data_IF_253453017550
#
_entry.id   IF_253453017550
#
_cell.length_a   1.000
_cell.length_b   1.000
_cell.length_c   1.000
_cell.angle_alpha   90.00
_cell.angle_beta   90.00
_cell.angle_gamma   90.00
#
_symmetry.space_group_name_H-M   'P 1'
#
loop_
_entity.id
_entity.type
_entity.pdbx_description
1 polymer ?
#
# COMPACT_ATOMS: atom_id res chain seq x y z
N UNK A 1 16.66 -10.07 30.14
CA UNK A 1 15.08 -10.22 29.69
C UNK A 1 14.60 -10.35 28.42
N UNK A 2 13.71 -11.22 28.51
CA UNK A 2 13.49 -12.20 26.86
C UNK A 2 12.86 -11.59 26.27
N UNK A 3 12.41 -10.37 26.78
CA UNK A 3 11.36 -9.52 25.90
C UNK A 3 11.91 -9.05 25.20
N UNK A 4 13.12 -7.91 26.02
CA UNK A 4 13.92 -7.20 25.29
C UNK A 4 14.27 -7.66 23.91
N UNK A 5 14.88 -8.58 24.47
CA UNK A 5 15.94 -9.74 23.13
C UNK A 5 15.07 -9.73 22.28
N UNK A 6 13.81 -10.65 22.41
CA UNK A 6 12.87 -10.43 21.05
C UNK A 6 12.53 -8.96 20.60
N UNK A 7 12.54 -7.90 21.16
CA UNK A 7 11.97 -6.45 20.78
C UNK A 7 13.75 -6.18 19.47
N UNK A 8 14.49 -6.48 20.19
CA UNK A 8 15.87 -6.26 19.38
C UNK A 8 16.16 -6.96 18.67
N UNK A 9 15.71 -8.20 17.81
CA UNK A 9 15.38 -8.86 17.10
C UNK A 9 14.51 -8.92 16.35
N UNK A 10 13.28 -8.35 16.57
CA UNK A 10 12.44 -7.61 15.79
C UNK A 10 12.79 -6.52 14.83
N UNK A 11 13.14 -5.48 15.52
CA UNK A 11 13.61 -4.33 15.49
C UNK A 11 14.92 -4.28 14.38
N UNK A 12 15.73 -4.98 14.69
CA UNK A 12 16.69 -5.67 13.41
C UNK A 12 16.61 -6.05 11.92
N UNK A 13 15.07 -6.54 11.57
CA UNK A 13 14.33 -6.68 10.84
C UNK A 13 13.19 -5.73 10.16
N UNK A 14 12.66 -4.80 11.49
CA UNK A 14 11.29 -3.45 11.31
C UNK A 14 11.23 -3.46 9.91
N UNK A 15 11.86 -3.10 8.90
CA UNK A 15 12.25 -2.64 7.51
C UNK A 15 11.44 -3.22 6.47
N UNK A 16 12.35 -5.35 6.76
CA UNK A 16 11.46 -5.97 6.23
C UNK A 16 10.25 -6.73 6.48
N UNK A 17 10.31 -6.43 7.92
CA UNK A 17 8.39 -6.87 8.85
C UNK A 17 7.30 -5.85 7.84
N UNK A 18 7.48 -4.54 8.11
CA UNK A 18 6.56 -3.73 7.22
C UNK A 18 6.16 -3.72 5.84
N UNK A 19 7.57 -4.10 4.92
CA UNK A 19 6.92 -4.02 3.97
C UNK A 19 6.38 -5.56 3.54
N UNK A 20 6.78 -6.64 4.15
CA UNK A 20 6.17 -7.95 4.20
C UNK A 20 4.74 -7.76 4.87
N UNK A 21 4.37 -6.92 5.79
CA UNK A 21 3.48 -7.07 6.33
C UNK A 21 2.17 -6.03 5.16
N UNK A 22 2.94 -5.18 4.17
CA UNK A 22 1.78 -3.88 3.50
C UNK A 22 1.80 -4.62 2.55
N UNK A 23 2.60 -5.67 1.64
CA UNK A 23 2.27 -6.85 0.81
C UNK A 23 1.15 -7.97 0.85
N UNK A 24 1.40 -8.47 1.86
CA UNK A 24 -0.05 -8.96 2.24
C UNK A 24 -1.49 -8.35 2.34
N UNK A 25 -0.77 -7.36 2.76
CA UNK A 25 -2.07 -6.86 2.82
C UNK A 25 -3.11 -6.13 1.65
N UNK A 26 -2.19 -5.58 0.38
CA UNK A 26 -2.60 -5.59 -0.67
C UNK A 26 -3.05 -6.51 -1.63
N UNK A 27 -3.20 -8.16 -1.23
CA UNK A 27 -3.44 -9.01 -2.36
C UNK A 27 -4.98 -9.58 -2.44
N UNK A 28 -5.55 -8.59 -1.25
CA UNK A 28 -7.46 -8.42 -1.62
C UNK A 28 -7.89 -7.64 -1.27
N UNK A 29 -7.13 -6.49 -2.03
CA UNK A 29 -8.05 -5.11 -2.32
C UNK A 29 -8.66 -4.45 -1.48
N UNK A 30 -7.80 -4.99 -0.34
CA UNK A 30 -8.35 -3.43 0.99
C UNK A 30 -7.29 -3.72 1.75
N UNK A 31 -6.76 -2.62 2.12
CA UNK A 31 -6.35 -2.66 3.30
C UNK A 31 -6.22 -2.65 5.19
N UNK A 32 -7.32 -2.61 5.16
CA UNK A 32 -8.07 -2.96 7.07
C UNK A 32 -7.02 -4.82 6.93
N UNK A 33 -6.44 -5.28 6.75
CA UNK A 33 -5.79 -5.83 7.17
C UNK A 33 -5.07 -7.34 6.39
N UNK A 34 -4.43 -8.21 6.76
CA UNK A 34 -4.14 -9.40 6.09
C UNK A 34 -4.71 -10.69 6.03
N UNK A 35 -6.16 -11.08 5.20
CA UNK A 35 -6.82 -11.52 5.17
C UNK A 35 -6.38 -13.58 5.68
N UNK A 36 -7.06 -13.69 5.69
CA UNK A 36 -6.64 -15.59 6.17
C UNK A 36 -6.30 -16.05 4.76
N UNK A 37 -7.08 -15.61 3.72
CA UNK A 37 -5.95 -15.72 1.93
C UNK A 37 -4.66 -15.71 1.87
N UNK A 38 -4.78 -14.19 2.50
CA UNK A 38 -3.50 -13.35 2.22
C UNK A 38 -2.42 -14.01 3.21
N UNK A 39 -2.97 -14.55 4.33
CA UNK A 39 -1.80 -15.08 4.95
C UNK A 39 -1.37 -16.40 4.61
N UNK A 40 -2.51 -17.08 4.01
CA UNK A 40 -2.11 -18.78 3.72
C UNK A 40 -1.15 -18.23 2.34
N UNK A 41 -1.31 -17.41 1.64
CA UNK A 41 -0.22 -17.10 0.71
C UNK A 41 1.20 -16.62 1.22
N UNK A 42 1.25 -16.14 2.62
CA UNK A 42 2.43 -16.06 3.23
C UNK A 42 3.07 -17.18 3.33
N UNK A 43 2.24 -17.86 4.00
CA UNK A 43 2.54 -18.98 4.74
C UNK A 43 3.15 -20.37 3.23
N UNK A 44 2.83 -20.31 2.19
CA UNK A 44 2.91 -20.62 0.92
C UNK A 44 4.56 -20.16 0.23
N UNK A 45 4.50 -18.78 0.18
CA UNK A 45 5.41 -18.00 -0.62
C UNK A 45 6.71 -18.15 0.15
N UNK A 46 6.57 -18.06 1.71
CA UNK A 46 7.97 -18.30 2.58
C UNK A 46 8.04 -19.57 2.66
N UNK A 47 7.82 -20.94 2.36
CA UNK A 47 7.99 -21.96 2.20
C UNK A 47 7.78 -22.66 3.92
N UNK A 48 7.24 -21.62 4.39
CA UNK A 48 7.01 -22.26 5.97
C UNK A 48 6.54 -23.46 6.52
N UNK A 49 5.14 -24.03 5.20
CA UNK A 49 5.55 -25.42 5.83
C UNK A 49 5.61 -26.53 5.82
N UNK A 50 5.95 -27.68 6.27
CA UNK A 50 6.40 -28.98 5.92
C UNK A 50 4.80 -30.40 6.26
N UNK A 51 4.74 -30.84 5.35
CA UNK A 51 3.72 -31.94 5.56
C UNK A 51 4.60 -32.91 6.35
N UNK A 52 6.02 -33.13 6.67
CA UNK A 52 6.29 -33.80 7.25
C UNK A 52 6.13 -33.73 8.89
N UNK A 53 6.06 -32.76 9.13
CA UNK A 53 6.40 -32.37 10.25
C UNK A 53 5.04 -32.42 10.94
N UNK A 54 5.09 -32.87 12.25
CA UNK A 54 3.84 -33.24 13.03
C UNK A 54 3.91 -31.32 13.38
N UNK A 55 4.14 -30.83 13.59
CA UNK A 55 3.89 -29.01 14.25
C UNK A 55 3.64 -27.95 12.99
N UNK A 56 4.42 -28.72 11.80
CA UNK A 56 4.44 -27.10 11.39
C UNK A 56 3.53 -27.51 9.69
N UNK A 57 2.66 -27.92 9.82
CA UNK A 57 1.74 -28.51 8.22
C UNK A 57 1.40 -26.88 7.99
N UNK A 58 1.00 -27.31 6.51
CA UNK A 58 -0.17 -25.47 6.33
C UNK A 58 -1.37 -25.22 7.30
N UNK A 59 -1.92 -26.55 7.76
CA UNK A 59 -2.57 -26.42 8.72
C UNK A 59 -2.68 -25.60 10.05
N UNK A 60 -1.17 -26.19 10.18
CA UNK A 60 -1.05 -25.94 11.98
C UNK A 60 -0.52 -24.35 11.74
N UNK A 61 -0.10 -23.87 10.84
CA UNK A 61 0.39 -22.74 10.61
C UNK A 61 -1.00 -21.58 10.01
N UNK A 62 -2.16 -21.88 9.18
CA UNK A 62 -3.34 -21.07 9.60
C UNK A 62 -3.67 -20.76 10.84
N UNK A 63 -4.20 -21.80 11.30
CA UNK A 63 -4.62 -21.93 12.64
C UNK A 63 -4.11 -21.06 13.64
N UNK A 64 -2.56 -20.66 13.57
CA UNK A 64 -2.14 -19.61 14.16
C UNK A 64 -2.78 -18.76 13.86
N UNK A 65 -2.64 -17.90 12.41
CA UNK A 65 -3.80 -16.76 12.45
C UNK A 65 -4.92 -16.69 12.81
N UNK A 66 -5.93 -17.50 12.85
CA UNK A 66 -7.28 -17.83 13.56
C UNK A 66 -7.38 -17.50 15.38
N UNK A 67 -6.16 -18.01 15.67
CA UNK A 67 -6.01 -18.02 16.99
C UNK A 67 -5.21 -16.75 18.12
N UNK A 68 -4.56 -16.17 16.55
CA UNK A 68 -4.40 -14.65 17.00
C UNK A 68 -5.61 -13.97 17.07
N UNK A 69 -6.21 -13.77 15.61
CA UNK A 69 -7.32 -12.89 15.71
C UNK A 69 -8.07 -12.92 17.00
N UNK A 70 -8.57 -14.53 17.05
CA UNK A 70 -9.60 -14.80 18.07
C UNK A 70 -9.15 -13.93 19.40
N UNK A 71 -7.49 -13.76 20.23
CA UNK A 71 -7.07 -13.86 21.26
C UNK A 71 -7.61 -11.85 20.96
N UNK A 72 -6.70 -11.56 19.92
CA UNK A 72 -7.16 -9.56 19.67
C UNK A 72 -8.63 -9.40 19.94
N UNK A 73 -9.78 -10.15 19.48
CA UNK A 73 -11.09 -9.48 19.86
C UNK A 73 -11.43 -9.89 21.00
N UNK A 74 -10.52 -10.68 21.91
CA UNK A 74 -10.64 -10.90 23.59
C UNK A 74 -10.44 -9.25 23.91
N UNK A 75 -8.66 -9.20 23.74
CA UNK A 75 -8.00 -8.22 24.05
C UNK A 75 -8.96 -6.32 23.91
N UNK A 76 -9.00 -6.48 22.74
CA UNK A 76 -10.13 -5.48 21.81
C UNK A 76 -11.30 -4.90 22.95
N UNK A 77 -12.34 -6.19 23.09
CA UNK A 77 -13.20 -5.97 24.06
C UNK A 77 -12.61 -6.32 25.23
N UNK A 78 -11.89 -6.58 26.27
CA UNK A 78 -11.34 -5.70 27.01
C UNK A 78 -11.09 -4.43 27.17
N UNK A 79 -9.98 -3.47 26.16
CA UNK A 79 -9.70 -2.29 26.39
C UNK A 79 -11.29 -1.32 25.98
N UNK A 80 -12.05 -1.75 24.90
CA UNK A 80 -13.33 -1.41 25.03
C UNK A 80 -13.92 -1.06 25.88
N UNK A 81 -14.15 -2.46 27.22
CA UNK A 81 -14.83 -2.33 28.35
C UNK A 81 -14.24 -1.08 29.40
N UNK A 82 -12.78 -0.88 29.36
CA UNK A 82 -11.94 0.38 29.69
C UNK A 82 -11.99 1.28 29.31
N UNK A 83 -11.81 2.08 28.27
CA UNK A 83 -12.31 2.78 27.67
C UNK A 83 -13.34 3.62 27.53
N UNK A 84 -14.50 2.85 28.44
CA UNK A 84 -15.84 3.16 29.02
C UNK A 84 -15.69 4.15 30.19
N UNK A 85 -14.68 4.33 31.07
CA UNK A 85 -14.41 4.58 32.50
C UNK A 85 -14.19 6.15 31.97
N UNK A 86 -14.68 7.28 32.87
CA UNK A 86 -14.02 8.78 32.93
C UNK A 86 -12.95 8.82 32.75
N UNK A 87 -12.82 9.42 31.94
CA UNK A 87 -11.50 10.15 31.11
C UNK A 87 -10.89 9.44 30.50
N UNK A 88 -10.93 7.91 30.21
CA UNK A 88 -10.15 7.13 29.17
C UNK A 88 -9.99 7.73 28.01
N UNK A 89 -8.83 7.80 27.47
CA UNK A 89 -8.91 7.95 25.59
C UNK A 89 -9.82 7.08 25.07
N UNK A 90 -10.65 7.63 24.01
CA UNK A 90 -11.68 7.16 23.26
C UNK A 90 -10.50 5.91 22.14
N UNK A 91 -10.61 4.91 21.96
CA UNK A 91 -9.97 3.50 21.16
C UNK A 91 -11.11 3.67 20.29
N UNK A 92 -10.51 3.41 19.00
CA UNK A 92 -10.95 3.04 17.48
C UNK A 92 -11.16 1.21 17.67
N UNK A 93 -12.15 0.97 17.83
CA UNK A 93 -12.28 -0.69 17.34
C UNK A 93 -11.27 -0.66 16.02
N UNK A 94 -10.22 -1.81 16.20
CA UNK A 94 -9.10 -2.35 15.51
C UNK A 94 -10.21 -3.04 14.08
N UNK A 95 -9.26 -2.97 13.08
CA UNK A 95 -9.91 -3.80 11.87
C UNK A 95 -10.86 -5.07 11.85
N UNK A 96 -10.88 -4.63 10.35
CA UNK A 96 -12.41 -5.41 9.99
C UNK A 96 -12.60 -6.97 10.66
N UNK A 97 -13.08 -7.82 11.64
CA UNK A 97 -13.80 -9.15 11.61
C UNK A 97 -12.41 -10.19 10.71
N UNK A 98 -11.88 -10.66 11.54
CA UNK A 98 -11.42 -12.02 10.80
C UNK A 98 -9.85 -11.42 10.05
N UNK A 99 -9.47 -10.39 10.15
CA UNK A 99 -8.29 -9.57 9.55
C UNK A 99 -7.11 -9.89 10.46
N UNK A 100 -5.79 -10.02 10.27
CA UNK A 100 -5.00 -9.57 11.29
C UNK A 100 -4.17 -8.06 10.99
N UNK A 101 -4.44 -6.99 11.66
CA UNK A 101 -3.81 -5.55 11.90
C UNK A 101 -2.18 -6.53 11.73
N UNK A 102 -1.27 -5.07 11.98
CA UNK A 102 0.01 -5.19 12.07
C UNK A 102 0.62 -5.65 12.95
N UNK A 103 -0.05 -5.65 14.26
CA UNK A 103 0.34 -6.11 15.86
C UNK A 103 0.24 -7.26 15.70
N UNK A 104 -1.07 -7.57 15.25
CA UNK A 104 -1.30 -9.36 15.11
C UNK A 104 -0.93 -10.12 14.10
N UNK A 105 -0.51 -9.51 12.90
CA UNK A 105 0.75 -10.26 12.03
C UNK A 105 2.37 -10.35 12.58
N UNK A 106 2.66 -9.20 13.19
CA UNK A 106 3.65 -9.80 14.17
C UNK A 106 3.81 -10.75 15.63
N UNK A 107 2.53 -10.66 16.03
CA UNK A 107 2.40 -11.86 16.71
C UNK A 107 2.19 -13.34 16.33
N UNK A 108 1.69 -13.13 14.73
CA UNK A 108 1.72 -14.53 14.23
C UNK A 108 3.06 -15.36 13.56
N UNK A 109 4.24 -14.45 13.59
CA UNK A 109 5.47 -14.09 13.24
C UNK A 109 6.48 -14.75 14.11
N UNK A 110 5.85 -14.59 15.19
CA UNK A 110 6.09 -15.34 16.92
C UNK A 110 6.50 -16.32 17.15
N UNK A 111 4.46 -16.35 16.82
CA UNK A 111 4.16 -17.95 17.15
C UNK A 111 4.74 -19.05 16.19
N UNK A 112 4.94 -18.58 14.54
CA UNK A 112 5.03 -19.33 13.27
C UNK A 112 6.51 -20.04 13.68
N UNK A 113 7.51 -18.96 14.24
CA UNK A 113 8.97 -19.14 14.72
C UNK A 113 9.13 -20.13 16.04
N UNK A 114 8.05 -19.90 17.04
CA UNK A 114 8.06 -21.34 17.88
C UNK A 114 7.37 -22.31 17.46
N UNK A 115 6.87 -22.55 16.24
CA UNK A 115 6.13 -23.75 15.53
C UNK A 115 7.16 -24.52 14.36
N UNK A 116 7.79 -23.49 14.04
CA UNK A 116 8.95 -24.14 12.87
C UNK A 116 10.19 -24.70 14.07
N UNK A 117 10.80 -23.90 15.11
CA UNK A 117 12.33 -24.26 15.60
C UNK A 117 12.02 -25.09 16.97
N UNK A 118 11.17 -24.37 18.25
CA UNK A 118 11.05 -24.36 19.10
C UNK A 118 10.26 -25.89 19.43
N UNK A 119 9.22 -25.91 18.52
CA UNK A 119 8.28 -26.95 19.03
C UNK A 119 8.98 -28.32 18.09
N UNK A 120 10.04 -27.81 17.10
CA UNK A 120 10.54 -29.02 16.11
C UNK A 120 12.27 -29.74 17.49
N UNK A 121 11.93 -28.55 18.54
CA UNK A 121 13.54 -28.67 19.14
C UNK A 121 14.86 -28.52 18.83
N UNK A 122 14.31 -27.56 17.58
CA UNK A 122 16.14 -27.24 17.28
C UNK A 122 16.28 -26.00 18.42
N UNK A 123 15.69 -25.12 18.20
CA UNK A 123 16.10 -23.87 18.77
C UNK A 123 15.42 -23.82 20.45
N UNK A 124 15.94 -23.37 21.27
CA UNK A 124 15.39 -23.05 22.53
C UNK A 124 15.30 -21.48 23.21
N UNK A 125 15.74 -20.47 22.17
CA UNK A 125 15.44 -19.06 22.42
C UNK A 125 14.56 -18.96 21.09
N UNK A 126 13.86 -18.45 21.63
CA UNK A 126 12.79 -17.48 21.24
C UNK A 126 13.00 -16.19 20.15
N UNK A 127 14.49 -15.43 20.79
CA UNK A 127 15.08 -14.86 19.96
C UNK A 127 15.84 -15.00 18.37
N UNK A 128 16.73 -16.31 18.77
CA UNK A 128 17.27 -16.71 17.83
C UNK A 128 16.09 -17.54 16.85
N UNK A 129 15.32 -18.16 17.69
CA UNK A 129 13.79 -18.76 16.48
C UNK A 129 13.46 -17.71 15.91
N UNK A 130 13.01 -16.35 16.19
CA UNK A 130 12.63 -15.16 15.40
C UNK A 130 13.65 -14.50 14.34
N UNK A 131 14.81 -14.60 14.64
CA UNK A 131 15.89 -14.13 13.83
C UNK A 131 15.71 -15.13 12.81
N UNK A 132 16.01 -16.82 12.84
CA UNK A 132 16.19 -17.64 11.73
C UNK A 132 14.89 -17.09 11.30
N UNK A 133 13.91 -17.60 11.58
CA UNK A 133 12.80 -17.00 10.51
C UNK A 133 12.92 -15.86 9.80
N UNK A 134 13.26 -14.69 10.24
CA UNK A 134 13.36 -13.83 9.36
C UNK A 134 14.13 -13.72 8.33
N UNK A 135 15.44 -14.15 8.28
CA UNK A 135 16.27 -14.18 7.55
C UNK A 135 16.11 -15.67 6.37
N UNK A 136 15.57 -16.15 7.03
CA UNK A 136 14.70 -17.39 6.10
C UNK A 136 13.15 -16.40 5.31
N UNK A 137 12.82 -16.18 5.43
CA UNK A 137 11.53 -15.23 5.05
C UNK A 137 12.34 -13.95 3.83
N UNK A 138 13.78 -13.54 4.03
CA UNK A 138 13.88 -12.03 3.42
C UNK A 138 14.99 -13.27 2.81
N UNK A 139 15.76 -14.21 2.40
CA UNK A 139 16.25 -14.97 2.06
C UNK A 139 15.15 -15.95 0.64
N UNK A 140 14.02 -16.20 1.02
CA UNK A 140 12.68 -16.75 -0.15
C UNK A 140 12.02 -15.75 -0.14
N UNK A 141 11.58 -14.68 -0.05
CA UNK A 141 10.46 -13.69 -0.44
C UNK A 141 11.30 -12.67 -0.70
N UNK A 142 12.55 -12.33 -0.38
CA UNK A 142 13.21 -10.64 -0.55
C UNK A 142 12.91 -10.60 -1.99
N UNK A 143 13.40 -11.09 -2.78
CA UNK A 143 12.60 -10.85 -4.35
C UNK A 143 11.04 -10.28 -4.17
N UNK A 144 10.33 -10.76 -3.72
CA UNK A 144 8.80 -10.04 -4.15
C UNK A 144 8.29 -9.01 -2.88
N UNK A 145 9.37 -8.61 -2.12
CA UNK A 145 9.27 -8.00 -1.08
C UNK A 145 10.37 -7.08 -0.91
N UNK A 146 10.81 -7.00 -1.52
CA UNK A 146 12.69 -6.03 -2.13
C UNK A 146 12.62 -4.75 -1.60
N UNK A 147 11.46 -3.74 -1.98
CA UNK A 147 11.63 -2.69 -1.94
C UNK A 147 11.42 -1.90 -0.36
N UNK A 148 12.20 -1.12 -0.20
CA UNK A 148 11.64 -0.26 1.02
C UNK A 148 10.95 1.06 0.07
N UNK A 149 9.94 1.75 0.79
CA UNK A 149 9.20 3.14 0.75
C UNK A 149 10.24 3.47 0.57
N UNK A 150 11.07 3.38 1.74
CA UNK A 150 11.83 5.25 2.40
C UNK A 150 12.95 5.23 0.69
N UNK A 151 13.68 4.09 0.06
CA UNK A 151 14.27 3.77 -0.84
C UNK A 151 13.56 4.32 -1.94
N UNK A 152 12.48 4.47 -2.70
CA UNK A 152 11.80 5.24 -3.39
C UNK A 152 11.61 6.74 -3.31
N UNK A 153 11.46 7.47 -1.96
CA UNK A 153 11.37 8.52 -1.94
C UNK A 153 12.45 9.23 -1.72
N UNK A 154 13.91 8.76 -1.19
CA UNK A 154 15.11 9.59 -1.29
C UNK A 154 15.58 8.90 -3.27
N UNK A 155 15.43 8.11 -3.30
CA UNK A 155 16.12 8.09 -5.19
C UNK A 155 15.20 8.50 -5.91
N UNK A 156 13.99 8.55 -5.85
CA UNK A 156 12.87 9.16 -7.13
C UNK A 156 12.15 10.61 -6.51
N UNK A 157 10.76 10.53 -5.83
CA UNK A 157 10.03 11.01 -5.45
C UNK A 157 10.52 12.54 -4.37
N UNK A 158 11.64 12.79 -4.06
CA UNK A 158 11.80 13.65 -3.05
C UNK A 158 13.37 14.47 -4.01
N UNK A 159 13.25 13.65 -5.21
CA UNK A 159 14.41 14.46 -5.99
C UNK A 159 13.79 16.16 -6.39
N UNK A 160 14.95 16.80 -6.70
CA UNK A 160 14.73 18.71 -7.12
C UNK A 160 14.14 18.41 -8.07
N UNK A 161 13.75 17.76 -9.35
CA UNK A 161 13.73 18.00 -10.78
C UNK A 161 11.96 17.46 -10.45
N UNK A 162 11.83 16.67 -9.54
CA UNK A 162 10.42 16.10 -9.72
C UNK A 162 9.32 17.16 -8.45
N UNK A 163 10.45 17.34 -7.61
CA UNK A 163 9.75 18.55 -6.77
C UNK A 163 9.33 19.98 -7.24
N UNK A 164 10.38 20.58 -8.35
CA UNK A 164 9.90 21.80 -9.58
C UNK A 164 8.53 20.91 -10.13
N UNK A 165 8.08 20.35 -10.82
CA UNK A 165 7.13 19.35 -11.75
C UNK A 165 5.73 19.59 -10.57
N UNK A 166 6.01 19.14 -9.34
CA UNK A 166 5.04 18.83 -8.16
C UNK A 166 4.61 20.29 -7.55
N UNK A 167 5.53 21.55 -7.42
CA UNK A 167 5.45 22.65 -6.85
C UNK A 167 4.22 23.09 -8.30
N UNK A 168 4.76 23.45 -9.10
CA UNK A 168 4.20 24.17 -10.77
C UNK A 168 3.03 23.54 -10.63
N UNK A 169 2.44 22.22 -10.26
CA UNK A 169 0.96 22.40 -10.53
C UNK A 169 0.29 21.82 -8.56
N UNK A 170 1.17 22.63 -8.18
CA UNK A 170 0.38 22.47 -6.89
C UNK A 170 -1.25 22.95 -6.34
N UNK A 171 -1.43 23.81 -7.38
CA UNK A 171 -2.78 24.16 -6.88
C UNK A 171 -3.82 23.68 -7.72
N UNK A 172 -3.97 23.20 -8.88
CA UNK A 172 -4.34 21.83 -9.46
C UNK A 172 -4.48 20.93 -8.69
N UNK A 173 -3.58 20.65 -8.19
CA UNK A 173 -3.10 18.90 -7.43
C UNK A 173 -4.26 19.37 -6.13
N UNK A 174 -4.04 20.22 -5.28
CA UNK A 174 -4.63 20.80 -3.93
C UNK A 174 -6.23 20.42 -4.69
N UNK A 175 -6.71 20.90 -5.64
CA UNK A 175 -7.81 21.29 -6.12
C UNK A 175 -8.49 19.77 -6.57
N UNK A 176 -7.58 18.75 -7.04
CA UNK A 176 -7.83 17.30 -7.13
C UNK A 176 -8.28 16.48 -6.02
N UNK A 177 -7.02 17.23 -5.07
CA UNK A 177 -7.45 16.41 -3.88
C UNK A 177 -8.32 16.48 -2.70
N UNK A 178 -8.51 18.04 -2.86
CA UNK A 178 -9.98 18.33 -2.49
C UNK A 178 -10.98 17.76 -2.68
N UNK A 179 -11.32 17.43 -4.59
CA UNK A 179 -12.48 16.70 -5.03
C UNK A 179 -12.95 15.49 -4.73
N UNK A 180 -11.55 15.04 -4.19
CA UNK A 180 -11.79 13.29 -4.04
C UNK A 180 -11.58 13.18 -2.63
N UNK A 181 -11.66 13.78 -1.80
CA UNK A 181 -11.49 13.60 -0.61
C UNK A 181 -13.12 14.19 0.10
N UNK A 182 -13.56 14.98 -0.67
CA UNK A 182 -14.84 15.54 -0.78
C UNK A 182 -16.50 14.58 -1.31
N UNK A 183 -15.85 13.87 -1.96
CA UNK A 183 -16.90 12.42 -2.97
C UNK A 183 -17.25 11.51 -1.93
N UNK A 184 -16.84 11.01 -0.48
CA UNK A 184 -17.58 10.59 0.19
C UNK A 184 -18.20 10.79 1.46
N UNK A 185 -18.15 12.08 1.41
CA UNK A 185 -18.91 13.03 2.54
C UNK A 185 -19.54 13.14 2.61
N UNK A 186 -20.87 12.68 3.35
CA UNK A 186 -22.19 13.90 3.31
C UNK A 186 -21.78 14.99 4.82
N UNK A 187 -21.62 16.22 4.10
CA UNK A 187 -21.76 17.27 5.23
C UNK A 187 -21.04 17.17 6.93
N UNK A 188 -20.01 17.69 6.64
CA UNK A 188 -19.49 18.62 7.79
C UNK A 188 -18.07 17.86 8.20
N UNK A 189 -17.00 16.79 7.68
CA UNK A 189 -15.52 16.28 7.70
C UNK A 189 -14.91 17.29 7.14
N UNK A 190 -13.75 17.79 7.85
CA UNK A 190 -12.67 18.15 7.09
C UNK A 190 -12.19 17.71 5.60
N UNK A 191 -11.70 17.89 5.10
CA UNK A 191 -11.50 17.62 3.57
C UNK A 191 -9.97 17.38 3.62
N UNK A 192 -9.41 16.95 4.44
CA UNK A 192 -8.06 16.82 4.92
C UNK A 192 -6.98 15.67 3.86
N UNK A 193 -8.00 14.32 4.05
CA UNK A 193 -7.42 13.25 3.92
C UNK A 193 -7.96 12.19 2.33
N UNK A 194 -7.20 11.36 1.86
CA UNK A 194 -8.48 10.81 0.94
C UNK A 194 -8.62 9.03 1.42
N UNK A 195 -9.54 8.55 1.89
CA UNK A 195 -9.50 6.57 1.84
C UNK A 195 -9.06 6.81 0.93
N UNK A 196 -9.16 4.56 0.67
CA UNK A 196 -8.61 3.72 -0.21
C UNK A 196 -9.97 3.88 -1.23
N UNK A 197 -11.59 4.03 -0.62
CA UNK A 197 -12.35 3.48 -1.21
C UNK A 197 -12.13 5.08 -2.14
N UNK A 198 -11.85 6.45 -1.65
CA UNK A 198 -12.16 7.61 -2.50
C UNK A 198 -11.30 7.46 -3.56
N UNK A 199 -9.80 7.16 -3.13
CA UNK A 199 -8.62 6.73 -3.97
C UNK A 199 -9.19 5.79 -5.72
N UNK A 200 -9.31 4.64 -4.68
CA UNK A 200 -9.84 3.52 -6.19
C UNK A 200 -11.08 4.57 -7.35
N UNK A 201 -12.36 5.11 -6.51
CA UNK A 201 -13.27 5.21 -7.30
C UNK A 201 -12.50 6.54 -7.88
N UNK A 202 -11.92 7.40 -7.67
CA UNK A 202 -11.40 8.09 -8.62
C UNK A 202 -10.52 7.76 -9.52
N UNK A 203 -9.54 6.80 -9.30
CA UNK A 203 -8.40 5.90 -10.33
C UNK A 203 -9.04 5.43 -11.37
N UNK A 204 -10.29 4.73 -10.94
CA UNK A 204 -11.64 4.49 -11.79
C UNK A 204 -12.20 5.29 -12.85
N UNK A 205 -12.69 6.55 -12.73
CA UNK A 205 -13.02 7.48 -12.97
C UNK A 205 -12.25 8.29 -14.15
N UNK A 206 -11.00 8.84 -13.77
CA UNK A 206 -10.44 9.05 -14.78
C UNK A 206 -9.80 7.85 -15.85
N UNK A 207 -9.81 6.83 -15.77
CA UNK A 207 -9.24 5.58 -16.38
C UNK A 207 -8.44 5.45 -16.38
N UNK A 208 -6.93 5.90 -14.83
CA UNK A 208 -6.21 5.02 -15.08
C UNK A 208 -6.39 3.70 -14.71
N UNK A 209 -6.74 2.90 -14.19
CA UNK A 209 -6.69 1.50 -13.85
C UNK A 209 -6.68 1.01 -14.77
N UNK A 210 -5.80 0.17 -15.45
CA UNK A 210 -5.98 -1.01 -17.21
C UNK A 210 -5.24 -1.92 -16.62
N UNK A 211 -4.55 -2.07 -17.95
CA UNK A 211 -3.52 -3.66 -18.13
C UNK A 211 -2.35 -3.24 -17.68
N UNK A 212 -1.66 -1.96 -17.46
CA UNK A 212 -0.46 -1.44 -17.37
C UNK A 212 -0.91 -1.43 -15.84
N UNK A 213 -1.79 -0.75 -15.41
CA UNK A 213 -1.75 -0.44 -13.96
C UNK A 213 -3.02 -1.21 -13.22
N UNK A 214 -2.80 -2.49 -12.71
CA UNK A 214 -3.96 -3.05 -12.30
C UNK A 214 -4.13 -2.49 -10.74
N UNK A 215 -5.90 -2.67 -10.23
CA UNK A 215 -5.97 -2.11 -8.67
C UNK A 215 -4.82 -2.56 -7.78
N UNK A 216 -4.29 -3.49 -7.84
CA UNK A 216 -3.63 -4.34 -6.93
C UNK A 216 -2.54 -3.02 -6.44
N UNK A 217 -1.78 -2.36 -7.94
CA UNK A 217 -0.41 -1.92 -8.29
C UNK A 217 -0.86 -0.58 -7.42
N UNK A 218 -2.02 -0.21 -8.02
CA UNK A 218 -2.38 0.81 -7.72
C UNK A 218 -2.94 1.22 -5.96
N UNK A 219 -3.60 -0.57 -5.42
CA UNK A 219 -3.74 -0.49 -4.15
C UNK A 219 -1.99 0.18 -3.12
N UNK A 220 -1.23 -0.70 -3.94
CA UNK A 220 0.13 -0.95 -3.54
C UNK A 220 0.88 0.91 -3.33
N UNK A 221 0.61 1.38 -4.80
CA UNK A 221 0.87 3.19 -4.75
C UNK A 221 0.32 3.61 -3.09
N UNK A 222 -1.10 3.65 -3.14
CA UNK A 222 -1.28 4.15 -2.39
C UNK A 222 -1.15 3.66 -0.38
N UNK A 223 -0.91 2.22 -0.68
CA UNK A 223 -0.68 1.71 0.98
C UNK A 223 1.16 1.71 0.95
N UNK A 224 1.76 2.29 0.25
CA UNK A 224 2.87 2.72 0.44
C UNK A 224 3.16 3.88 0.70
N UNK A 225 2.75 4.96 0.51
CA UNK A 225 2.39 6.37 0.27
C UNK A 225 1.60 7.03 1.86
N UNK A 226 1.76 6.14 2.29
CA UNK A 226 0.59 6.29 3.95
C UNK A 226 1.90 6.58 4.59
N UNK A 227 1.53 7.16 6.01
CA UNK A 227 2.32 7.50 7.43
C UNK A 227 2.60 6.33 7.84
N UNK A 228 3.37 5.64 8.27
CA UNK A 228 3.93 4.58 9.44
C UNK A 228 3.30 5.38 10.52
N UNK A 229 2.68 5.24 11.64
CA UNK A 229 2.45 5.26 12.70
C UNK A 229 3.01 4.38 13.92
N UNK A 230 3.17 5.02 14.88
CA UNK A 230 3.81 4.12 16.28
C UNK A 230 2.73 3.65 17.14
N UNK A 231 1.53 4.04 17.29
CA UNK A 231 0.26 3.41 17.94
C UNK A 231 -1.02 4.16 17.06
N UNK A 232 -1.47 2.80 16.57
CA UNK A 232 -2.92 2.87 15.30
C UNK A 232 -4.05 2.80 15.86
N UNK A 233 -3.61 2.44 17.21
CA UNK A 233 -5.12 2.49 17.97
C UNK A 233 -6.13 3.93 18.55
N UNK A 234 -5.38 5.12 18.24
CA UNK A 234 -5.75 6.25 18.70
C UNK A 234 -6.37 6.81 17.17
N UNK A 235 -7.39 7.99 17.35
CA UNK A 235 -7.99 8.32 16.45
C UNK A 235 -7.50 8.67 15.32
N UNK A 236 -5.82 9.53 15.94
CA UNK A 236 -5.44 10.28 14.81
C UNK A 236 -4.09 9.16 14.51
N UNK A 237 -3.77 7.93 14.88
CA UNK A 237 -3.27 7.00 14.57
C UNK A 237 -3.86 6.02 13.65
N UNK A 238 -5.02 5.81 13.41
CA UNK A 238 -5.78 5.04 12.64
C UNK A 238 -5.76 5.86 11.63
N UNK A 239 -6.37 7.00 11.67
CA UNK A 239 -6.59 8.37 10.48
C UNK A 239 -5.09 8.49 9.46
N UNK A 240 -3.76 8.18 10.16
CA UNK A 240 -2.68 8.43 9.37
C UNK A 240 -2.51 6.74 8.74
N UNK A 241 -2.68 6.15 9.42
CA UNK A 241 -2.40 4.99 9.16
C UNK A 241 -3.45 4.27 7.99
N UNK A 242 -4.65 4.80 7.72
CA UNK A 242 -5.43 4.43 6.78
C UNK A 242 -5.64 5.79 5.70
N UNK A 243 -5.46 6.72 5.77
CA UNK A 243 -5.93 7.52 4.75
C UNK A 243 -4.85 8.59 4.61
N UNK A 244 -4.28 9.18 2.72
CA UNK A 244 -3.36 9.65 2.61
C UNK A 244 -3.58 11.43 2.91
N UNK A 245 -2.63 11.78 3.80
CA UNK A 245 -2.75 13.28 3.32
C UNK A 245 -2.33 13.84 2.25
N UNK A 246 -2.30 15.27 2.02
CA UNK A 246 -1.71 15.43 0.61
C UNK A 246 -0.40 15.20 0.64
N UNK A 247 0.59 14.64 0.87
CA UNK A 247 2.09 14.89 0.84
C UNK A 247 1.90 13.15 0.73
N UNK A 248 1.55 12.34 1.14
CA UNK A 248 0.80 11.12 0.61
C UNK A 248 0.26 10.98 -0.54
N UNK A 249 -0.59 11.75 -0.85
CA UNK A 249 -1.03 11.71 -2.06
C UNK A 249 -0.01 12.31 -3.45
N UNK A 250 0.47 13.04 -3.35
CA UNK A 250 1.32 13.70 -4.33
C UNK A 250 2.88 12.15 -4.38
N UNK A 251 2.83 11.31 -3.08
CA UNK A 251 3.76 9.97 -3.12
C UNK A 251 3.22 9.33 -4.30
N UNK A 252 2.03 9.34 -3.82
CA UNK A 252 1.15 7.82 -4.84
C UNK A 252 1.00 8.53 -5.68
N UNK A 253 0.73 9.37 -6.22
CA UNK A 253 0.86 10.33 -7.75
C UNK A 253 2.48 9.76 -8.45
N UNK A 254 3.66 9.54 -7.64
CA UNK A 254 5.15 9.51 -7.81
C UNK A 254 5.06 7.75 -8.29
N UNK A 255 4.38 7.28 -7.88
CA UNK A 255 4.64 5.82 -7.81
C UNK A 255 3.70 5.21 -8.75
N UNK A 256 2.36 5.84 -9.17
CA UNK A 256 1.98 5.60 -10.40
C UNK A 256 2.64 6.02 -11.38
N UNK A 257 2.85 6.89 -11.69
CA UNK A 257 4.30 7.65 -12.32
C UNK A 257 5.42 6.36 -12.97
N UNK A 258 5.68 5.93 -12.05
CA UNK A 258 6.79 4.98 -12.63
C UNK A 258 5.98 3.59 -13.15
N UNK A 259 4.91 2.66 -12.40
CA UNK A 259 3.84 2.10 -13.08
C UNK A 259 3.40 2.02 -14.61
N UNK A 260 2.88 3.56 -14.37
CA UNK A 260 1.63 3.50 -15.63
C UNK A 260 2.61 3.51 -17.04
N UNK A 261 1.91 2.95 -18.09
CA UNK A 261 2.47 3.12 -19.59
C UNK A 261 2.02 4.73 -19.93
N UNK A 262 3.30 5.56 -20.26
CA UNK A 262 3.38 6.97 -20.49
C UNK A 262 3.80 7.05 -21.50
N UNK A 263 3.59 7.92 -22.83
CA UNK A 263 4.39 8.08 -23.79
C UNK A 263 5.46 8.76 -23.52
N UNK A 264 6.94 8.53 -24.45
CA UNK A 264 8.30 9.54 -24.27
C UNK A 264 7.58 10.70 -25.01
N UNK A 265 8.79 12.27 -24.18
CA UNK A 265 8.48 13.41 -24.98
C UNK A 265 8.73 13.21 -26.56
N UNK A 266 9.24 12.08 -27.14
CA UNK A 266 9.59 11.71 -28.74
C UNK A 266 8.31 11.41 -29.37
N UNK A 267 7.67 10.41 -28.44
CA UNK A 267 6.22 10.13 -29.21
C UNK A 267 5.07 11.38 -28.87
N UNK A 268 5.36 12.17 -28.39
CA UNK A 268 4.47 12.99 -28.10
C UNK A 268 4.69 14.35 -29.02
N UNK A 269 5.96 14.64 -29.15
CA UNK A 269 6.34 15.76 -30.22
C UNK A 269 6.33 14.53 -31.99
N UNK A 270 6.41 13.30 -31.91
CA UNK A 270 5.72 12.85 -33.60
C UNK A 270 4.64 13.08 -33.81
N UNK A 271 3.68 12.84 -32.30
CA UNK A 271 2.39 12.41 -32.49
C UNK A 271 2.13 14.11 -32.81
N UNK A 272 2.26 15.22 -32.22
CA UNK A 272 2.24 16.17 -31.92
C UNK A 272 1.08 16.72 -31.04
N UNK A 273 0.58 15.93 -30.20
CA UNK A 273 0.24 15.83 -29.23
C UNK A 273 0.73 16.66 -27.93
N UNK A 274 0.25 17.60 -27.33
CA UNK A 274 0.43 18.66 -26.50
C UNK A 274 0.81 17.71 -24.84
N UNK A 275 -0.27 16.86 -24.75
CA UNK A 275 -0.40 15.80 -23.14
C UNK A 275 -0.42 14.79 -23.66
N UNK A 276 -0.09 13.96 -22.45
CA UNK A 276 -0.07 12.35 -22.29
C UNK A 276 -1.41 11.63 -22.30
N UNK A 277 -2.73 12.96 -21.68
CA UNK A 277 -4.13 12.39 -21.97
C UNK A 277 -4.29 12.80 -23.14
N UNK A 278 -4.18 13.50 -24.47
CA UNK A 278 -4.55 13.67 -25.78
C UNK A 278 -3.85 12.46 -26.47
N UNK A 279 -2.67 12.20 -26.15
CA UNK A 279 -2.40 11.09 -26.74
C UNK A 279 -2.52 9.49 -26.57
N UNK A 280 -3.02 9.01 -25.26
CA UNK A 280 -3.59 7.99 -25.13
C UNK A 280 -5.24 7.64 -25.43
N UNK A 281 -5.77 9.55 -25.21
CA UNK A 281 -7.39 9.20 -25.34
C UNK A 281 -7.20 8.95 -27.04
N UNK A 282 -6.50 9.42 -27.86
CA UNK A 282 -6.47 9.23 -29.30
C UNK A 282 -6.09 8.31 -30.08
N UNK A 283 -4.81 7.60 -28.92
CA UNK A 283 -4.82 5.57 -28.99
C UNK A 283 -6.25 5.08 -29.13
N UNK A 284 -6.95 5.50 -27.79
CA UNK A 284 -8.27 4.56 -27.93
C UNK A 284 -9.10 4.86 -28.61
N UNK A 285 -9.28 6.21 -29.44
CA UNK A 285 -10.16 6.18 -30.56
C UNK A 285 -9.84 5.59 -31.70
N UNK A 286 -8.65 5.11 -31.73
CA UNK A 286 -7.76 4.60 -33.45
C UNK A 286 -7.97 3.20 -33.35
N UNK A 287 -8.07 2.79 -31.99
CA UNK A 287 -8.42 1.07 -31.90
C UNK A 287 -7.86 0.49 -30.76
N UNK A 288 -8.38 -0.63 -30.24
CA UNK A 288 -7.79 -1.31 -29.18
C UNK A 288 -6.75 -2.15 -29.23
N UNK A 289 -6.36 -2.47 -30.49
CA UNK A 289 -5.13 -2.97 -30.52
C UNK A 289 -3.62 -2.02 -30.35
N UNK A 290 -3.39 -0.67 -30.88
CA UNK A 290 -2.68 0.06 -31.05
C UNK A 290 -1.90 0.07 -29.85
N UNK A 291 -3.37 0.53 -28.74
CA UNK A 291 -3.63 0.58 -27.27
C UNK A 291 -3.48 -0.16 -26.84
N UNK A 292 -3.24 -1.37 -26.93
CA UNK A 292 -3.26 -2.63 -25.86
C UNK A 292 -1.53 -3.12 -26.40
N UNK A 293 -0.94 -2.78 -27.53
CA UNK A 293 -0.02 -3.12 -27.47
C UNK A 293 1.11 -1.98 -27.10
N UNK A 294 0.33 -0.87 -27.33
CA UNK A 294 1.46 0.53 -26.23
C UNK A 294 1.49 0.23 -24.58
N UNK A 295 0.52 -0.05 -23.85
CA UNK A 295 0.17 -0.46 -22.40
C UNK A 295 1.13 -1.66 -22.30
N UNK A 296 1.41 -2.73 -23.45
CA UNK A 296 2.07 -3.65 -22.98
C UNK A 296 3.69 -3.49 -22.98
N UNK A 297 4.22 -2.58 -24.19
CA UNK A 297 5.12 -2.54 -24.23
C UNK A 297 5.81 -0.79 -23.39
N UNK A 298 5.22 -0.49 -22.79
CA UNK A 298 5.45 0.91 -22.00
C UNK A 298 5.10 1.00 -20.38
N UNK A 299 4.52 -0.26 -20.16
CA UNK A 299 4.54 -0.78 -18.70
C UNK A 299 5.31 -1.19 -18.08
N UNK A 300 5.65 -0.77 -17.03
CA UNK A 300 6.97 -0.99 -15.47
C UNK A 300 6.53 -1.93 -14.77
N UNK A 301 7.05 -2.54 -14.67
CA UNK A 301 7.34 -3.77 -13.25
C UNK A 301 7.42 -3.14 -12.04
N UNK A 302 6.52 -3.20 -11.12
CA UNK A 302 6.72 -2.95 -9.52
C UNK A 302 8.53 -3.56 -8.87
N UNK A 303 9.08 -2.48 -8.81
CA UNK A 303 10.30 -2.64 -8.29
C UNK A 303 12.02 -2.77 -9.06
N UNK A 304 11.33 -2.47 -10.01
CA UNK A 304 12.34 -2.34 -11.38
C UNK A 304 12.98 -1.28 -11.45
N UNK A 305 14.10 -0.94 -11.52
CA UNK A 305 14.57 0.93 -11.85
C UNK A 305 14.26 1.29 -12.89
N UNK A 306 13.66 2.67 -12.28
CA UNK A 306 12.93 3.50 -13.49
C UNK A 306 14.11 4.15 -14.95
N UNK A 307 13.44 4.21 -15.96
CA UNK A 307 14.42 5.11 -16.25
C UNK A 307 14.36 6.51 -16.62
N UNK A 308 15.10 6.97 -17.12
CA UNK A 308 15.09 8.58 -16.25
C UNK A 308 14.48 9.09 -18.10
N UNK A 309 14.44 10.39 -18.33
CA UNK A 309 14.04 11.23 -17.21
C UNK A 309 12.90 10.87 -16.29
N UNK A 310 12.53 10.54 -14.81
CA UNK A 310 11.68 10.38 -14.22
C UNK A 310 10.75 11.35 -14.28
N UNK A 311 11.42 13.03 -13.99
CA UNK A 311 10.15 14.12 -14.08
C UNK A 311 8.96 14.16 -14.91
N UNK A 312 9.88 13.62 -15.91
CA UNK A 312 8.29 13.56 -17.27
C UNK A 312 7.18 12.98 -17.47
N UNK A 313 7.80 11.39 -16.93
CA UNK A 313 6.44 10.80 -16.45
C UNK A 313 5.70 11.32 -15.12
N UNK A 314 6.42 12.10 -14.47
CA UNK A 314 5.51 12.49 -13.52
C UNK A 314 4.42 13.66 -13.56
N UNK A 315 5.42 14.67 -14.42
CA UNK A 315 4.64 15.70 -15.24
C UNK A 315 3.26 14.79 -16.25
N UNK A 316 3.27 14.07 -16.96
CA UNK A 316 2.37 13.18 -17.92
C UNK A 316 1.47 12.71 -16.82
N UNK A 317 1.85 12.20 -15.34
CA UNK A 317 0.87 11.77 -14.87
C UNK A 317 -0.13 12.90 -14.04
N UNK A 318 0.43 13.89 -13.73
CA UNK A 318 -0.48 15.07 -13.28
C UNK A 318 -1.10 15.87 -14.42
N UNK A 319 -0.64 15.56 -15.79
CA UNK A 319 -1.40 15.97 -16.79
C UNK A 319 -2.77 15.36 -16.67
N UNK A 320 -2.88 13.61 -16.90
CA UNK A 320 -4.00 12.91 -16.74
C UNK A 320 -5.04 13.35 -15.08
N UNK A 321 -4.43 13.39 -13.98
CA UNK A 321 -5.26 14.15 -13.00
C UNK A 321 -6.02 15.18 -13.25
N UNK A 322 -5.41 16.19 -14.00
CA UNK A 322 -5.87 17.86 -14.48
C UNK A 322 -7.08 17.53 -15.14
N UNK A 323 -7.45 16.69 -16.24
CA UNK A 323 -8.74 16.15 -16.80
C UNK A 323 -10.00 16.14 -15.76
N UNK A 324 -9.75 15.99 -14.65
CA UNK A 324 -10.56 16.09 -13.60
C UNK A 324 -11.10 17.39 -13.04
N UNK A 325 -10.67 18.61 -12.72
CA UNK A 325 -10.44 19.66 -12.67
C UNK A 325 -10.83 20.20 -13.78
N UNK A 326 -10.81 19.76 -15.38
CA UNK A 326 -11.33 20.43 -16.34
C UNK A 326 -13.04 19.91 -16.31
N UNK A 327 -13.14 18.69 -16.68
CA UNK A 327 -14.28 18.09 -16.45
C UNK A 327 -15.51 18.71 -15.02
N UNK A 328 -14.38 18.63 -14.01
CA UNK A 328 -15.56 19.82 -12.54
C UNK A 328 -15.72 20.93 -13.06
N UNK A 329 -15.08 22.02 -14.12
CA UNK A 329 -14.96 23.35 -14.44
C UNK A 329 -16.23 23.11 -15.40
N UNK A 330 -16.49 22.24 -16.60
CA UNK A 330 -17.44 21.82 -17.37
C UNK A 330 -18.61 21.47 -16.54
N UNK A 331 -18.81 20.79 -15.46
CA UNK A 331 -19.78 20.35 -15.16
C UNK A 331 -20.68 21.63 -13.83
N UNK A 332 -20.02 22.50 -13.67
CA UNK A 332 -20.46 23.48 -12.65
C UNK A 332 -20.88 24.85 -14.04
N UNK A 333 -20.37 25.08 -14.76
CA UNK A 333 -20.77 25.38 -16.08
C UNK A 333 -22.32 25.01 -16.46
N UNK A 334 -22.54 24.35 -16.47
CA UNK A 334 -24.35 23.50 -16.74
C UNK A 334 -24.81 23.52 -15.95
N UNK A 335 -24.61 24.31 -14.65
CA UNK A 335 -25.18 23.65 -13.16
C UNK A 335 -25.64 25.28 -13.28
N UNK A 336 -25.51 26.29 -13.66
CA UNK A 336 -25.89 27.56 -13.86
C UNK A 336 -26.67 28.05 -15.44
#
# INVERSE_FOLDING_TARGET
DEVKVVQEAMWRHNAFIYTLYLNYTTLNGNLDGVTANAFAAFVADGALADNKSKHCRAADLDLIGIEVNTLSGKYDAQRAAESKKPGAKKIVSRYQKHQLGREEFLFCLVKVAVQMFMRSGELNSLSEALDRLLQHLEASMGNVVKDDPDVFRSKYAYRQDVCEVLIRNEEALRTVFKYISSAGSSHKVKFDQIDQREWMNMLRHIGMIDSDLPERDALRCFSWSRMAVEDPITHRGHRKETELPFEGFLEALCRIAVLKALPTDEELLASGFATASQFLGALQEQGGQDYQHFMLTHQHIWGNEVDEPFAHRVEHTVDMFKVMVEFNRKTKVKQH
#
